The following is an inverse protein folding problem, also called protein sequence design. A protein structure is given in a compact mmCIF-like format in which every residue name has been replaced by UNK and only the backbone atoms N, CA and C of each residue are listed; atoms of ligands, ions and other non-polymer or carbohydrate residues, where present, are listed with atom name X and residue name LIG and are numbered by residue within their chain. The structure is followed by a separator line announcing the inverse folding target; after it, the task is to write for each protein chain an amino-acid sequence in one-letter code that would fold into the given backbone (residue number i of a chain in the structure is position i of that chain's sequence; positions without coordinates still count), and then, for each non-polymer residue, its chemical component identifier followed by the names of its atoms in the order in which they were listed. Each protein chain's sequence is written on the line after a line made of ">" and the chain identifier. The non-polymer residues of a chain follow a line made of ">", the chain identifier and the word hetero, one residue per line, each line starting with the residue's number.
data_IF_658852078871
#
_entry.id   IF_658852078871
#
_cell.length_a   1.000
_cell.length_b   1.000
_cell.length_c   1.000
_cell.angle_alpha   90.00
_cell.angle_beta   90.00
_cell.angle_gamma   90.00
#
_symmetry.space_group_name_H-M   'P 1'
#
loop_
_entity.id
_entity.type
_entity.pdbx_description
1 polymer ?
#
# COMPACT_ATOMS: atom_id res chain seq x y z
N UNK A 1 -64.12 65.12 -13.76
CA UNK A 1 -62.79 65.58 -12.99
C UNK A 1 -62.72 63.41 -12.86
N UNK A 2 -61.81 63.06 -13.61
CA UNK A 2 -61.36 62.03 -13.07
C UNK A 2 -60.06 62.08 -12.03
N UNK A 3 -60.19 61.84 -10.92
CA UNK A 3 -59.06 61.04 -10.33
C UNK A 3 -58.06 60.16 -10.20
N UNK A 4 -57.10 60.43 -10.84
CA UNK A 4 -55.66 59.46 -10.90
C UNK A 4 -54.97 59.10 -10.07
N UNK A 5 -55.46 57.66 -9.66
CA UNK A 5 -54.96 56.80 -8.31
C UNK A 5 -52.97 56.54 -8.83
N UNK A 6 -52.45 57.73 -8.22
CA UNK A 6 -50.93 57.03 -8.66
C UNK A 6 -50.34 55.78 -7.23
N UNK A 7 -50.46 54.76 -8.08
CA UNK A 7 -49.99 54.02 -7.31
C UNK A 7 -48.68 53.97 -6.76
N UNK A 8 -47.91 53.81 -5.76
CA UNK A 8 -46.79 54.00 -5.47
C UNK A 8 -45.64 52.51 -5.82
N UNK A 9 -44.72 52.71 -6.29
CA UNK A 9 -43.17 51.39 -6.27
C UNK A 9 -43.70 50.58 -5.16
N UNK A 10 -43.31 49.27 -5.84
CA UNK A 10 -43.01 48.10 -4.47
C UNK A 10 -42.04 48.19 -4.67
N UNK A 11 -40.78 48.38 -3.53
CA UNK A 11 -39.50 47.91 -3.46
C UNK A 11 -39.32 46.97 -3.43
N UNK A 12 -38.47 46.10 -3.90
CA UNK A 12 -37.76 44.45 -4.08
C UNK A 12 -37.69 43.96 -2.49
N UNK A 13 -37.90 43.59 -1.82
CA UNK A 13 -37.14 43.56 -0.41
C UNK A 13 -36.27 42.20 -1.23
N UNK A 14 -34.98 43.14 -0.89
CA UNK A 14 -34.27 41.62 -0.72
C UNK A 14 -33.75 41.05 0.43
N UNK A 15 -33.99 39.45 0.22
CA UNK A 15 -33.36 38.67 1.78
C UNK A 15 -31.71 38.91 2.38
N UNK A 16 -32.04 39.34 3.27
CA UNK A 16 -30.54 39.30 4.29
C UNK A 16 -29.78 38.23 4.14
N UNK A 17 -29.14 37.50 3.06
CA UNK A 17 -28.25 36.59 3.57
C UNK A 17 -27.73 36.69 4.67
N UNK A 18 -27.81 36.25 6.13
CA UNK A 18 -27.42 35.96 7.39
C UNK A 18 -26.51 35.38 7.57
N UNK A 19 -25.34 35.90 7.12
CA UNK A 19 -23.65 34.92 7.16
C UNK A 19 -23.85 34.54 8.34
N UNK A 20 -23.95 32.78 8.58
CA UNK A 20 -24.41 32.00 10.43
C UNK A 20 -22.71 32.11 9.90
N UNK A 21 -21.83 32.72 11.17
CA UNK A 21 -20.78 32.68 11.27
C UNK A 21 -20.48 31.19 12.22
N UNK A 22 -19.56 30.12 11.69
CA UNK A 22 -19.20 29.12 12.39
C UNK A 22 -18.84 29.25 13.61
N UNK A 23 -19.12 28.07 14.62
CA UNK A 23 -18.78 28.86 15.94
C UNK A 23 -17.43 28.23 16.10
N UNK A 24 -17.02 28.46 17.36
CA UNK A 24 -15.62 28.75 17.38
C UNK A 24 -14.89 26.98 17.34
N UNK A 25 -16.09 26.23 18.33
CA UNK A 25 -15.84 25.12 18.56
C UNK A 25 -16.04 24.00 17.29
N UNK A 26 -16.91 24.79 16.38
CA UNK A 26 -16.57 23.80 14.82
C UNK A 26 -14.90 24.38 14.11
N UNK A 27 -14.74 25.54 14.45
CA UNK A 27 -13.31 26.00 13.81
C UNK A 27 -12.13 24.94 14.22
N UNK A 28 -12.31 25.04 15.52
CA UNK A 28 -11.04 24.01 16.34
C UNK A 28 -11.60 22.50 15.66
N UNK A 29 -12.62 21.95 15.44
CA UNK A 29 -12.84 20.38 15.30
C UNK A 29 -12.10 20.50 13.91
N UNK A 30 -12.25 21.59 13.03
CA UNK A 30 -11.98 21.27 11.90
C UNK A 30 -10.71 21.43 11.69
N UNK A 31 -9.95 22.24 12.45
CA UNK A 31 -8.19 22.32 12.52
C UNK A 31 -7.89 21.50 13.12
N UNK A 32 -8.32 20.12 13.74
CA UNK A 32 -7.78 19.27 14.50
C UNK A 32 -8.18 18.03 13.37
N UNK A 33 -9.17 18.24 12.89
CA UNK A 33 -9.13 17.11 11.81
C UNK A 33 -8.38 17.10 10.45
N UNK A 34 -7.73 17.99 10.09
CA UNK A 34 -6.77 18.89 9.01
C UNK A 34 -5.70 18.25 9.66
N UNK A 35 -5.14 18.60 10.70
CA UNK A 35 -3.96 18.46 11.30
C UNK A 35 -3.46 16.92 11.55
N UNK A 36 -4.55 15.94 11.83
CA UNK A 36 -4.73 14.96 11.67
C UNK A 36 -4.45 14.04 10.45
N UNK A 37 -5.21 14.50 9.47
CA UNK A 37 -5.28 13.92 8.33
C UNK A 37 -3.27 14.45 7.70
N UNK A 38 -2.97 15.51 7.54
CA UNK A 38 -1.80 16.15 7.67
C UNK A 38 -0.46 15.02 8.03
N UNK A 39 -0.88 14.52 9.26
CA UNK A 39 -0.28 13.96 10.33
C UNK A 39 -0.13 12.41 9.20
N UNK A 40 -1.26 12.06 9.02
CA UNK A 40 -1.34 10.60 8.45
C UNK A 40 -1.32 10.26 7.08
N UNK A 41 -1.11 11.75 6.15
CA UNK A 41 -0.78 11.75 4.71
C UNK A 41 1.04 12.22 4.90
N UNK A 42 1.65 12.97 5.87
CA UNK A 42 3.02 12.90 6.06
C UNK A 42 3.55 11.48 6.63
N UNK A 43 3.31 10.40 7.74
CA UNK A 43 3.19 9.12 7.54
C UNK A 43 3.47 8.44 6.62
N UNK A 44 2.46 8.36 5.73
CA UNK A 44 2.28 7.43 4.26
C UNK A 44 3.44 7.78 3.44
N UNK A 45 3.84 8.97 3.27
CA UNK A 45 4.71 9.16 2.23
C UNK A 45 5.69 9.43 2.60
N UNK A 46 6.16 9.37 3.75
CA UNK A 46 7.46 8.75 4.57
C UNK A 46 7.84 7.33 4.96
N UNK A 47 6.66 6.35 4.65
CA UNK A 47 7.49 4.72 4.84
C UNK A 47 8.22 4.54 4.28
N UNK A 48 9.53 3.97 4.68
CA UNK A 48 10.59 3.32 3.86
C UNK A 48 11.28 2.25 4.64
N UNK A 49 11.74 1.13 3.71
CA UNK A 49 11.51 -0.29 3.93
C UNK A 49 13.00 -0.68 3.75
N UNK A 50 13.76 -0.75 4.36
CA UNK A 50 15.23 -1.48 4.27
C UNK A 50 15.22 -3.12 4.58
N UNK A 51 16.15 -4.15 3.31
CA UNK A 51 15.97 -5.20 3.61
C UNK A 51 17.45 -5.50 3.65
N UNK A 52 17.96 -6.39 4.44
CA UNK A 52 19.45 -6.72 4.54
C UNK A 52 19.56 -8.23 4.68
N UNK A 53 20.42 -8.71 4.83
CA UNK A 53 20.32 -10.40 4.98
C UNK A 53 20.27 -10.31 6.66
N UNK A 54 19.68 -11.49 6.99
CA UNK A 54 19.02 -12.06 8.20
C UNK A 54 20.38 -12.43 8.87
N UNK A 55 19.65 -12.75 10.38
CA UNK A 55 21.48 -13.28 11.01
C UNK A 55 21.03 -14.77 11.07
N UNK A 56 21.79 -15.49 11.12
CA UNK A 56 21.54 -17.47 11.32
C UNK A 56 21.40 -17.94 12.90
N UNK A 57 20.12 -18.28 12.48
CA UNK A 57 19.36 -18.98 13.52
C UNK A 57 17.61 -18.64 13.95
N UNK A 58 17.22 -17.49 13.53
CA UNK A 58 16.10 -16.58 13.66
C UNK A 58 15.01 -17.71 13.20
N UNK A 59 14.34 -18.48 14.48
CA UNK A 59 12.58 -18.87 14.35
C UNK A 59 11.66 -18.02 13.68
N UNK A 60 11.04 -18.56 13.04
CA UNK A 60 9.77 -17.95 11.76
C UNK A 60 8.42 -18.23 12.89
N UNK A 61 7.60 -17.95 13.24
CA UNK A 61 6.79 -18.48 14.28
C UNK A 61 5.24 -18.68 13.55
N UNK A 62 5.44 -17.10 12.92
CA UNK A 62 4.25 -16.29 12.20
C UNK A 62 4.56 -17.06 10.65
N UNK A 63 3.14 -17.38 10.06
CA UNK A 63 3.27 -17.65 8.80
C UNK A 63 2.02 -16.98 7.76
N UNK A 64 2.28 -16.63 7.04
CA UNK A 64 0.82 -15.70 6.03
C UNK A 64 1.29 -16.56 4.97
N UNK A 65 -0.14 -16.45 3.68
CA UNK A 65 -0.13 -17.27 2.74
C UNK A 65 -0.79 -16.16 1.65
N UNK A 66 0.36 -15.50 0.97
CA UNK A 66 -0.37 -14.42 -0.45
C UNK A 66 -0.72 -15.09 -1.66
N UNK A 67 -2.03 -14.89 -2.54
CA UNK A 67 -2.12 -15.79 -3.90
C UNK A 67 -1.21 -13.78 -4.64
N UNK A 68 -0.70 -13.50 -5.60
CA UNK A 68 0.25 -12.72 -5.88
C UNK A 68 0.14 -13.09 -6.92
N UNK A 69 -0.03 -11.73 -8.08
CA UNK A 69 -0.13 -11.52 -9.33
C UNK A 69 1.34 -10.05 -9.41
N UNK A 70 2.34 -10.56 -10.69
CA UNK A 70 3.39 -9.63 -11.06
C UNK A 70 2.63 -9.19 -12.67
N UNK A 71 3.12 -8.17 -12.84
CA UNK A 71 3.19 -7.96 -14.33
C UNK A 71 4.81 -8.40 -14.97
N UNK A 72 4.32 -9.42 -16.32
CA UNK A 72 5.75 -9.25 -17.31
C UNK A 72 6.50 -8.40 -17.53
N UNK A 73 7.52 -8.73 -17.54
CA UNK A 73 8.60 -7.76 -18.09
C UNK A 73 9.17 -6.12 -17.54
N UNK A 74 8.03 -5.84 -16.62
CA UNK A 74 8.26 -4.69 -15.97
C UNK A 74 9.09 -4.99 -14.50
N UNK A 75 9.70 -4.09 -14.47
CA UNK A 75 10.68 -4.02 -13.28
C UNK A 75 9.82 -2.88 -11.69
N UNK A 76 9.65 -4.31 -11.29
CA UNK A 76 8.92 -3.98 -9.77
C UNK A 76 9.92 -3.27 -8.85
N UNK A 77 9.61 -1.93 -8.19
CA UNK A 77 10.45 -2.09 -6.86
C UNK A 77 9.57 -2.16 -5.40
N UNK A 78 10.28 -3.22 -4.60
CA UNK A 78 9.54 -3.35 -3.10
C UNK A 78 10.40 -2.95 -2.16
N UNK A 79 10.20 -1.62 -1.67
CA UNK A 79 11.06 -1.18 -0.56
C UNK A 79 12.96 -0.74 -1.35
N UNK A 80 13.82 -1.09 -0.86
CA UNK A 80 15.16 -1.29 -1.93
C UNK A 80 15.09 -2.56 -2.38
N UNK A 81 14.77 -3.36 -2.57
CA UNK A 81 14.72 -4.26 -3.86
C UNK A 81 14.24 -4.43 -5.06
N UNK A 82 14.52 -4.36 -6.22
CA UNK A 82 14.23 -4.77 -7.64
C UNK A 82 13.94 -5.69 -7.96
N UNK A 83 12.59 -6.31 -8.72
CA UNK A 83 12.18 -7.34 -8.97
C UNK A 83 11.89 -7.56 -10.23
N UNK A 84 12.13 -8.40 -11.43
CA UNK A 84 11.86 -8.36 -12.79
C UNK A 84 11.49 -9.79 -12.86
N UNK A 85 10.09 -10.35 -13.38
CA UNK A 85 9.87 -11.44 -13.78
C UNK A 85 9.36 -11.42 -15.06
N UNK A 86 10.20 -12.42 -15.99
CA UNK A 86 10.07 -12.73 -17.20
C UNK A 86 9.85 -14.25 -17.00
N UNK A 87 8.80 -14.80 -17.99
CA UNK A 87 8.74 -15.92 -18.41
C UNK A 87 9.50 -16.07 -19.94
N UNK A 88 10.20 -17.51 -19.87
CA UNK A 88 10.39 -17.90 -21.55
C UNK A 88 10.48 -19.93 -21.66
N UNK A 89 9.47 -20.14 -22.34
CA UNK A 89 9.16 -21.71 -22.91
C UNK A 89 8.91 -22.27 -21.32
N UNK A 90 7.75 -21.45 -21.09
CA UNK A 90 6.94 -22.46 -19.23
C UNK A 90 8.20 -22.14 -18.46
N UNK A 91 8.81 -21.62 -18.16
CA UNK A 91 10.26 -21.39 -16.85
C UNK A 91 9.84 -20.00 -17.04
N UNK A 92 9.86 -19.38 -15.52
CA UNK A 92 9.85 -18.10 -15.26
C UNK A 92 11.66 -17.60 -14.52
N UNK A 93 11.59 -16.45 -15.08
CA UNK A 93 13.12 -16.67 -14.24
C UNK A 93 12.50 -15.05 -13.41
N UNK A 94 12.76 -14.80 -12.45
CA UNK A 94 12.59 -14.18 -11.47
C UNK A 94 14.63 -13.28 -11.01
N UNK A 95 14.54 -12.11 -11.51
CA UNK A 95 15.60 -11.63 -11.15
C UNK A 95 15.25 -10.64 -10.29
N UNK A 96 16.21 -10.14 -8.87
CA UNK A 96 16.02 -10.00 -7.48
C UNK A 96 17.49 -9.47 -7.23
N UNK A 97 17.01 -7.92 -7.82
CA UNK A 97 18.91 -7.02 -7.04
C UNK A 97 19.95 -7.64 -7.79
N UNK A 98 19.50 -8.71 -8.93
CA UNK A 98 20.39 -8.94 -10.14
C UNK A 98 20.84 -10.09 -10.28
N UNK A 99 20.03 -11.21 -9.05
CA UNK A 99 20.44 -12.45 -8.68
C UNK A 99 19.25 -12.91 -8.84
N UNK A 100 19.49 -14.25 -10.57
CA UNK A 100 18.70 -14.72 -11.35
C UNK A 100 17.89 -16.02 -10.62
N UNK A 101 16.90 -15.83 -10.37
CA UNK A 101 16.08 -17.56 -10.32
C UNK A 101 15.31 -18.08 -11.25
N UNK A 102 15.88 -19.24 -11.63
CA UNK A 102 14.62 -19.60 -12.60
C UNK A 102 13.64 -20.25 -11.65
N UNK A 103 12.45 -20.31 -11.83
CA UNK A 103 11.82 -21.38 -11.38
C UNK A 103 10.28 -21.98 -12.21
N UNK A 104 10.01 -23.07 -12.45
CA UNK A 104 8.85 -24.27 -12.91
C UNK A 104 7.68 -24.10 -12.10
N UNK A 105 6.23 -24.21 -13.29
CA UNK A 105 5.49 -24.18 -12.52
C UNK A 105 5.07 -25.26 -11.49
N UNK A 106 5.19 -24.92 -10.46
CA UNK A 106 4.37 -25.72 -9.14
C UNK A 106 5.92 -26.21 -8.50
N UNK A 107 6.51 -25.55 -8.76
CA UNK A 107 8.02 -25.76 -8.10
C UNK A 107 7.91 -25.19 -6.85
N UNK A 108 8.10 -25.34 -5.67
CA UNK A 108 8.23 -24.07 -3.97
C UNK A 108 9.67 -23.91 -4.30
N UNK A 109 10.15 -22.42 -4.09
CA UNK A 109 11.52 -21.61 -3.90
C UNK A 109 11.45 -21.21 -2.46
N UNK A 110 12.40 -21.45 -2.29
CA UNK A 110 12.37 -20.75 -0.81
C UNK A 110 14.00 -20.07 -0.58
N UNK A 111 13.60 -18.77 -0.42
CA UNK A 111 14.85 -17.64 -0.64
C UNK A 111 15.40 -17.62 1.06
N UNK A 112 16.86 -16.95 0.71
CA UNK A 112 17.45 -16.70 2.24
C UNK A 112 16.88 -15.66 2.94
N UNK A 113 16.87 -16.33 4.42
CA UNK A 113 16.14 -15.38 4.88
C UNK A 113 16.64 -14.09 5.10
N UNK A 114 16.00 -12.91 5.27
CA UNK A 114 16.20 -11.53 4.85
C UNK A 114 15.83 -10.88 6.45
N UNK A 115 16.17 -9.37 6.96
CA UNK A 115 15.69 -8.79 7.97
C UNK A 115 15.25 -7.72 7.02
N UNK A 116 14.03 -7.26 7.84
CA UNK A 116 12.98 -6.03 7.17
C UNK A 116 13.18 -5.06 8.22
N UNK A 117 13.48 -3.78 8.02
CA UNK A 117 13.22 -2.89 8.95
C UNK A 117 12.13 -1.57 7.99
N UNK A 118 11.18 -1.58 8.41
CA UNK A 118 9.94 -0.20 8.55
C UNK A 118 10.29 0.84 9.14
N UNK A 119 10.27 2.15 9.01
CA UNK A 119 10.29 3.09 9.48
C UNK A 119 9.18 4.26 8.79
N UNK A 120 8.51 4.77 10.03
CA UNK A 120 7.77 5.78 9.49
C UNK A 120 8.17 6.97 10.07
N UNK A 121 8.75 8.11 9.29
CA UNK A 121 8.93 9.40 9.39
C UNK A 121 10.19 9.11 10.00
N UNK A 122 10.91 8.57 9.70
CA UNK A 122 12.24 7.69 10.53
C UNK A 122 12.58 7.12 12.22
N UNK A 123 10.63 6.70 12.23
CA UNK A 123 11.03 6.10 13.78
C UNK A 123 10.61 4.52 13.29
N UNK A 124 11.17 3.56 13.63
CA UNK A 124 11.02 2.11 13.40
C UNK A 124 9.95 1.86 13.74
N UNK A 125 8.79 1.62 13.04
CA UNK A 125 7.56 1.02 13.32
C UNK A 125 7.55 -0.80 13.12
N UNK A 126 8.50 -1.33 12.31
CA UNK A 126 8.28 -2.67 12.37
C UNK A 126 10.41 -3.37 11.98
N UNK A 127 10.44 -3.93 12.85
CA UNK A 127 12.29 -4.56 12.93
C UNK A 127 12.01 -5.92 12.97
N UNK A 128 11.91 -6.81 12.00
CA UNK A 128 11.68 -8.18 11.78
C UNK A 128 12.44 -9.25 10.93
N UNK A 129 12.99 -10.14 11.22
CA UNK A 129 13.26 -11.45 10.10
C UNK A 129 12.17 -11.73 9.55
N UNK A 130 12.59 -12.02 7.97
CA UNK A 130 11.25 -12.84 7.56
C UNK A 130 12.09 -14.05 6.25
N UNK A 131 11.30 -15.05 6.15
CA UNK A 131 11.97 -15.78 4.87
C UNK A 131 10.70 -15.94 3.94
N UNK A 132 10.66 -15.60 2.72
CA UNK A 132 9.72 -16.33 1.70
C UNK A 132 9.98 -17.41 0.74
N UNK A 133 8.75 -18.53 0.72
CA UNK A 133 8.92 -19.38 -0.11
C UNK A 133 7.73 -19.19 -1.33
N UNK A 134 8.44 -19.20 -2.48
CA UNK A 134 7.62 -18.90 -3.54
C UNK A 134 6.95 -19.97 -4.18
N UNK A 135 6.01 -20.35 -4.86
CA UNK A 135 5.26 -21.05 -5.52
C UNK A 135 4.65 -20.35 -6.34
N UNK A 136 5.28 -20.94 -7.80
CA UNK A 136 4.84 -20.24 -9.41
C UNK A 136 4.15 -21.13 -10.05
N UNK A 137 2.66 -20.31 -9.98
CA UNK A 137 1.59 -21.07 -10.49
C UNK A 137 1.58 -20.91 -12.06
N UNK A 138 1.79 -20.31 -12.79
CA UNK A 138 1.87 -19.85 -14.44
C UNK A 138 1.81 -17.99 -14.69
N UNK A 139 1.47 -17.62 -15.89
CA UNK A 139 1.31 -16.82 -16.66
C UNK A 139 -0.61 -16.71 -17.34
N UNK A 140 -1.03 -15.57 -17.08
CA UNK A 140 -2.12 -15.64 -17.59
C UNK A 140 -2.26 -13.93 -17.80
N UNK A 141 -2.61 -13.61 -19.16
CA UNK A 141 -3.35 -11.88 -18.98
C UNK A 141 -1.86 -11.20 -19.13
N UNK A 142 -0.18 -11.36 -19.64
CA UNK A 142 0.70 -10.71 -19.19
C UNK A 142 1.28 -10.50 -17.84
N UNK A 143 0.79 -11.75 -16.82
CA UNK A 143 0.89 -11.74 -15.30
C UNK A 143 1.44 -12.97 -15.07
N UNK A 144 2.46 -12.72 -14.04
CA UNK A 144 2.92 -14.44 -13.39
C UNK A 144 1.98 -14.23 -12.27
N UNK A 145 1.90 -15.48 -11.77
CA UNK A 145 0.72 -15.83 -10.60
C UNK A 145 1.76 -16.81 -9.69
N UNK A 146 1.28 -16.47 -8.79
CA UNK A 146 2.72 -17.11 -7.36
C UNK A 146 1.76 -17.14 -6.41
N UNK A 147 1.90 -18.21 -5.66
CA UNK A 147 1.55 -18.37 -4.25
C UNK A 147 2.86 -18.27 -3.09
N UNK A 148 2.75 -17.17 -2.26
CA UNK A 148 3.62 -16.44 -1.43
C UNK A 148 3.41 -16.91 0.31
N UNK A 149 4.61 -17.95 0.11
CA UNK A 149 4.28 -18.02 2.01
C UNK A 149 5.44 -17.07 2.35
N UNK A 150 4.92 -16.23 3.62
CA UNK A 150 5.80 -15.25 4.34
C UNK A 150 6.19 -15.91 5.82
N UNK A 151 6.90 -16.41 6.30
CA UNK A 151 7.34 -16.34 7.47
C UNK A 151 8.05 -15.36 8.20
N UNK A 152 7.46 -14.86 9.27
CA UNK A 152 8.15 -13.96 9.95
C UNK A 152 8.46 -14.33 11.57
N UNK A 153 9.61 -13.68 12.23
CA UNK A 153 9.58 -13.78 13.52
C UNK A 153 8.63 -13.04 14.29
N UNK A 154 8.04 -11.82 13.73
CA UNK A 154 7.24 -11.07 14.67
C UNK A 154 5.67 -11.38 13.60
N UNK A 155 4.78 -10.78 14.03
CA UNK A 155 3.42 -10.83 13.83
C UNK A 155 3.62 -9.86 13.13
N UNK A 156 3.24 -9.62 11.59
CA UNK A 156 2.86 -8.29 10.54
C UNK A 156 1.48 -8.36 10.59
N UNK A 157 0.92 -6.68 11.02
CA UNK A 157 -0.39 -6.39 10.32
C UNK A 157 -0.24 -6.55 9.09
N UNK A 158 -1.54 -6.72 8.41
CA UNK A 158 -1.75 -7.10 6.99
C UNK A 158 -1.93 -5.10 6.40
N UNK A 159 -2.56 -4.46 6.76
CA UNK A 159 -1.99 -2.93 6.15
C UNK A 159 -0.96 -2.94 6.03
N UNK A 160 0.10 -3.15 6.74
CA UNK A 160 1.05 -2.85 6.48
C UNK A 160 2.13 -3.46 5.11
N UNK A 161 1.65 -4.63 4.66
CA UNK A 161 1.79 -5.51 3.62
C UNK A 161 1.37 -4.92 2.41
N UNK A 162 -0.12 -4.52 2.52
CA UNK A 162 -0.56 -3.66 1.72
C UNK A 162 -0.31 -2.41 1.31
N UNK A 163 0.43 -1.53 2.29
CA UNK A 163 1.18 -0.28 1.83
C UNK A 163 2.27 -0.78 1.08
N UNK A 164 3.38 -1.79 1.33
CA UNK A 164 4.69 -1.80 1.10
C UNK A 164 4.63 -2.50 -0.35
N UNK A 165 3.67 -3.09 -0.84
CA UNK A 165 3.07 -3.26 -2.59
C UNK A 165 3.15 -2.59 -2.78
N UNK A 166 3.63 -2.32 -4.46
CA UNK A 166 3.25 -0.92 -5.15
C UNK A 166 2.04 -1.52 -6.11
N UNK A 167 0.64 -0.69 -6.75
CA UNK A 167 -0.19 -0.93 -7.38
C UNK A 167 -0.32 -1.52 -8.40
N UNK A 168 1.27 -2.08 -9.27
CA UNK A 168 1.15 -3.10 -10.02
C UNK A 168 0.81 -4.36 -9.97
N UNK A 169 1.53 -4.57 -8.03
CA UNK A 169 1.22 -5.66 -7.30
C UNK A 169 -0.13 -6.18 -7.23
N UNK A 170 -0.97 -7.64 -7.32
CA UNK A 170 -2.22 -7.61 -6.70
C UNK A 170 -1.84 -8.78 -5.94
N UNK A 171 -2.02 -8.50 -4.45
CA UNK A 171 -1.36 -9.52 -3.65
C UNK A 171 -2.72 -9.31 -2.43
N UNK A 172 -3.26 -10.92 -2.39
CA UNK A 172 -4.38 -11.16 -1.76
C UNK A 172 -4.01 -12.36 -0.30
N UNK A 173 -4.12 -12.10 0.87
CA UNK A 173 -4.22 -12.92 2.11
C UNK A 173 -5.16 -14.20 1.50
N UNK A 174 -4.48 -15.73 1.72
CA UNK A 174 -5.22 -16.48 1.72
C UNK A 174 -5.69 -17.13 3.26
N UNK A 175 -6.86 -16.81 3.47
CA UNK A 175 -7.31 -17.84 4.83
C UNK A 175 -7.01 -19.27 4.71
N UNK A 176 -6.28 -19.90 5.34
CA UNK A 176 -6.21 -20.89 6.03
C UNK A 176 -7.45 -21.61 6.88
#
# INVERSE_FOLDING_TARGET
>A
MMSRNEAAPIEPVQPSLKKRGMSTGTKVSIAVIVILVAVIAVAILTLSVTTTGAGSGTAFPYTTLYAVSFPEGEPIAIGNSRIVVLSYNNEMVTDVDGEREKLVVGEDRTFAPRHARITVAGIPVLDSDFQILMKYKGVLDSRAYFDLTVRTEKQVPEYLVKQLLPPAVDARPVQT
#
